data_IF_737695178180
#
_entry.id   IF_737695178180
#
_cell.length_a   1.000
_cell.length_b   1.000
_cell.length_c   1.000
_cell.angle_alpha   90.00
_cell.angle_beta   90.00
_cell.angle_gamma   90.00
#
_symmetry.space_group_name_H-M   'P 1'
#
loop_
_entity.id
_entity.type
_entity.pdbx_description
1 polymer ?
#
# COMPACT_ATOMS: atom_id res chain seq x y z
N UNK A 1 -8.03 12.57 -22.95
CA UNK A 1 -7.91 11.62 -21.80
C UNK A 1 -6.43 11.32 -21.30
N UNK A 2 -5.89 11.05 -19.87
CA UNK A 2 -4.92 10.73 -19.98
C UNK A 2 -4.93 9.08 -19.40
N UNK A 3 -3.97 8.46 -19.81
CA UNK A 3 -4.04 7.09 -19.77
C UNK A 3 -3.31 6.91 -18.26
N UNK A 4 -4.20 6.35 -17.01
CA UNK A 4 -3.68 5.97 -15.76
C UNK A 4 -3.60 4.17 -15.37
N UNK A 5 -2.52 3.75 -14.96
CA UNK A 5 -2.14 2.61 -14.38
C UNK A 5 -2.72 2.98 -12.97
N UNK A 6 -3.59 2.02 -12.42
CA UNK A 6 -3.78 1.60 -11.10
C UNK A 6 -3.50 0.99 -10.67
N UNK A 7 -3.20 0.90 -9.38
CA UNK A 7 -3.46 -0.70 -8.62
C UNK A 7 -3.87 -0.75 -6.90
N UNK A 8 -5.20 -1.25 -7.06
CA UNK A 8 -6.32 -1.18 -6.18
C UNK A 8 -6.27 -2.46 -5.62
N UNK A 9 -5.88 -3.54 -6.08
CA UNK A 9 -6.37 -5.04 -5.07
C UNK A 9 -5.84 -4.86 -3.81
N UNK A 10 -6.26 -5.17 -2.69
CA UNK A 10 -5.73 -5.29 -1.50
C UNK A 10 -6.32 -6.11 -0.86
N UNK A 11 -5.78 -6.56 0.37
CA UNK A 11 -5.85 -7.69 1.48
C UNK A 11 -5.68 -7.06 2.99
N UNK A 12 -6.57 -7.26 3.74
CA UNK A 12 -5.81 -6.68 5.27
C UNK A 12 -5.91 -7.59 6.70
N UNK A 13 -4.85 -7.66 7.35
CA UNK A 13 -4.71 -7.87 8.54
C UNK A 13 -5.14 -9.74 8.45
N UNK A 14 -4.90 -10.30 7.43
CA UNK A 14 -5.10 -11.97 7.22
C UNK A 14 -4.11 -12.72 7.82
N UNK A 15 -4.40 -14.36 7.90
CA UNK A 15 -3.67 -14.87 8.85
C UNK A 15 -2.24 -15.06 7.86
N UNK A 16 -1.54 -15.62 9.25
CA UNK A 16 -0.28 -15.81 8.75
C UNK A 16 0.12 -17.25 7.64
N UNK A 17 -0.04 -16.77 6.60
CA UNK A 17 -0.38 -17.83 5.72
C UNK A 17 0.37 -17.46 4.15
N UNK A 18 1.01 -18.22 3.34
CA UNK A 18 1.52 -18.40 2.35
C UNK A 18 0.74 -18.79 1.18
N UNK A 19 0.96 -18.40 0.27
CA UNK A 19 0.43 -18.47 -1.22
C UNK A 19 0.79 -19.71 -1.74
N UNK A 20 0.50 -19.71 -2.72
CA UNK A 20 1.32 -21.46 -3.35
C UNK A 20 2.55 -20.98 -4.39
N UNK A 21 2.68 -19.51 -4.15
CA UNK A 21 4.49 -19.52 -4.82
C UNK A 21 4.68 -19.06 -3.64
N UNK A 22 4.63 -19.34 -1.98
CA UNK A 22 5.65 -19.57 -1.23
C UNK A 22 5.99 -17.84 -0.61
N UNK A 23 4.72 -16.78 -0.50
CA UNK A 23 5.00 -15.57 -0.08
C UNK A 23 3.61 -15.23 0.86
N UNK A 24 4.71 -14.68 2.01
CA UNK A 24 3.02 -13.83 2.33
C UNK A 24 2.16 -13.45 1.45
N UNK A 25 0.80 -13.81 2.25
CA UNK A 25 -0.44 -13.61 1.35
C UNK A 25 -0.72 -12.20 1.12
N UNK A 26 -0.11 -11.43 2.29
CA UNK A 26 -0.84 -10.17 1.99
C UNK A 26 0.36 -8.75 1.30
N UNK A 27 1.77 -9.50 1.47
CA UNK A 27 2.79 -9.07 0.83
C UNK A 27 2.49 -9.54 -0.70
N UNK A 28 2.37 -10.65 -1.66
CA UNK A 28 1.90 -11.22 -2.72
C UNK A 28 1.02 -10.36 -3.24
N UNK A 29 -0.37 -10.09 -2.31
CA UNK A 29 -1.46 -9.91 -3.48
C UNK A 29 -1.07 -8.01 -3.20
N UNK A 30 -0.50 -6.99 -1.70
CA UNK A 30 -0.63 -6.07 -1.59
C UNK A 30 0.25 -5.25 -2.90
N UNK A 31 1.41 -5.87 -2.81
CA UNK A 31 2.75 -5.12 -3.23
C UNK A 31 3.26 -5.76 -4.88
N UNK A 32 3.58 -7.61 -4.42
CA UNK A 32 4.33 -8.17 -5.32
C UNK A 32 3.65 -7.95 -6.91
N UNK A 33 2.27 -8.85 -6.90
CA UNK A 33 1.81 -8.57 -8.05
C UNK A 33 1.45 -7.00 -8.48
N UNK A 34 1.04 -6.21 -7.97
CA UNK A 34 1.20 -4.99 -8.07
C UNK A 34 2.72 -3.94 -9.52
N UNK A 35 3.81 -4.78 -8.22
CA UNK A 35 4.82 -4.68 -9.15
C UNK A 35 5.31 -5.08 -9.90
N UNK A 36 4.89 -6.52 -10.17
CA UNK A 36 4.48 -7.42 -11.88
C UNK A 36 3.68 -6.60 -12.75
N UNK A 37 2.41 -5.88 -12.33
CA UNK A 37 1.42 -5.53 -13.31
C UNK A 37 1.91 -4.11 -13.78
N UNK A 38 2.68 -3.45 -12.97
CA UNK A 38 3.11 -2.18 -13.59
C UNK A 38 4.54 -2.31 -14.53
N UNK A 39 5.52 -3.63 -14.71
CA UNK A 39 6.62 -3.91 -15.12
C UNK A 39 5.56 -4.00 -16.69
N UNK A 40 4.88 -5.02 -16.39
CA UNK A 40 4.04 -5.22 -17.52
C UNK A 40 3.42 -4.90 -18.36
N UNK A 41 3.02 -3.87 -17.48
CA UNK A 41 2.35 -2.25 -18.31
C UNK A 41 3.15 -1.20 -18.54
N UNK A 42 4.14 -1.01 -18.38
CA UNK A 42 5.63 -0.30 -18.29
C UNK A 42 5.66 0.23 -19.64
N UNK A 43 5.76 -0.56 -20.91
CA UNK A 43 5.75 -0.10 -22.24
C UNK A 43 4.72 0.72 -22.90
N UNK A 44 3.25 -0.13 -22.14
CA UNK A 44 2.22 0.66 -22.77
C UNK A 44 2.35 2.46 -22.17
N UNK A 45 2.61 2.25 -20.86
CA UNK A 45 2.40 3.49 -19.88
C UNK A 45 3.20 4.41 -20.82
N UNK A 46 5.05 3.91 -21.07
CA UNK A 46 5.82 4.78 -21.59
C UNK A 46 5.49 5.32 -23.46
N UNK A 47 4.31 4.66 -23.74
CA UNK A 47 3.72 4.80 -25.46
C UNK A 47 2.44 6.23 -24.91
N UNK A 48 1.93 5.68 -23.52
CA UNK A 48 0.89 6.89 -23.28
C UNK A 48 1.70 8.49 -22.99
N UNK A 49 2.83 8.18 -22.26
CA UNK A 49 3.63 9.42 -22.04
C UNK A 49 4.30 10.10 -23.37
N UNK A 50 4.46 9.54 -24.70
CA UNK A 50 5.01 9.99 -25.71
C UNK A 50 3.56 10.35 -26.38
N UNK A 51 2.65 9.49 -26.35
CA UNK A 51 1.76 10.39 -27.36
C UNK A 51 0.95 11.35 -26.39
N UNK A 52 0.88 11.24 -25.13
CA UNK A 52 -0.50 12.56 -24.39
C UNK A 52 0.29 13.47 -23.95
N UNK A 53 1.62 13.17 -23.82
CA UNK A 53 2.70 14.15 -23.05
C UNK A 53 2.54 14.19 -21.22
N UNK A 54 1.73 13.05 -20.87
CA UNK A 54 2.03 12.64 -19.33
C UNK A 54 1.15 10.80 -19.25
N UNK A 55 1.83 10.55 -18.39
CA UNK A 55 0.84 9.44 -17.62
C UNK A 55 1.14 9.20 -16.28
N UNK A 56 0.27 7.98 -15.36
CA UNK A 56 0.37 8.65 -14.44
C UNK A 56 0.89 6.77 -13.47
N UNK A 57 1.22 6.84 -12.81
CA UNK A 57 1.18 5.40 -12.09
C UNK A 57 0.31 6.01 -10.80
N UNK A 58 -0.20 5.01 -10.15
CA UNK A 58 -1.07 5.62 -8.68
C UNK A 58 -1.12 4.52 -7.87
N UNK A 59 -0.27 4.19 -6.53
CA UNK A 59 -0.04 3.33 -5.92
C UNK A 59 -0.84 3.30 -4.68
N UNK A 60 -1.27 2.63 -3.56
CA UNK A 60 -2.64 2.55 -2.96
C UNK A 60 -1.79 2.03 -1.54
N UNK A 61 -1.53 2.79 -0.54
CA UNK A 61 -0.78 2.46 0.49
C UNK A 61 -2.03 2.81 1.86
N UNK A 62 -1.58 2.76 2.90
CA UNK A 62 -2.55 3.18 4.35
C UNK A 62 -1.67 3.46 4.94
N UNK A 63 -2.06 4.33 6.06
CA UNK A 63 -2.11 4.74 7.75
C UNK A 63 -1.16 3.16 8.24
N UNK A 64 -1.58 2.55 8.08
CA UNK A 64 -1.26 0.99 8.69
C UNK A 64 0.66 0.99 8.25
N UNK A 65 1.09 2.23 7.37
CA UNK A 65 2.25 1.71 7.23
C UNK A 65 3.20 2.41 8.28
N UNK A 66 2.46 3.48 8.80
CA UNK A 66 3.35 3.98 9.99
C UNK A 66 3.33 3.25 11.26
N UNK A 67 2.79 1.67 11.67
CA UNK A 67 2.94 0.62 11.99
C UNK A 67 3.78 -0.23 12.42
N UNK A 68 4.69 -0.13 11.13
CA UNK A 68 6.00 -0.26 11.08
C UNK A 68 7.63 0.78 10.76
N UNK A 69 8.42 0.31 11.45
CA UNK A 69 9.41 1.77 11.16
C UNK A 69 10.65 1.64 10.28
N UNK A 70 10.56 0.22 9.23
CA UNK A 70 11.22 0.13 8.30
C UNK A 70 10.61 -0.96 7.28
N UNK A 71 11.27 -1.16 6.26
CA UNK A 71 10.45 -2.32 5.40
C UNK A 71 11.86 -3.57 5.66
N UNK A 72 11.79 -4.51 5.55
CA UNK A 72 11.93 -5.64 6.08
C UNK A 72 11.94 -6.79 4.87
N UNK A 73 13.67 -7.29 4.67
CA UNK A 73 13.32 -7.77 3.34
C UNK A 73 12.95 -9.33 3.54
N UNK A 74 12.68 -9.77 4.72
CA UNK A 74 12.26 -11.08 5.19
C UNK A 74 10.53 -11.38 4.66
N UNK A 75 9.87 -10.37 4.34
CA UNK A 75 8.61 -10.34 4.44
C UNK A 75 8.40 -10.03 2.61
N UNK A 76 9.40 -9.71 1.84
CA UNK A 76 9.68 -9.77 -0.06
C UNK A 76 10.17 -11.29 -0.15
N UNK A 77 10.19 -11.97 0.68
CA UNK A 77 11.36 -12.97 0.37
C UNK A 77 10.02 -14.29 0.68
N UNK A 78 10.59 -15.58 0.06
CA UNK A 78 9.67 -16.70 0.60
C UNK A 78 9.53 -17.64 1.51
N UNK A 79 8.84 -17.68 2.39
CA UNK A 79 9.02 -17.65 3.58
C UNK A 79 8.24 -19.07 4.15
N UNK A 80 7.00 -19.50 3.56
CA UNK A 80 6.03 -20.60 3.79
C UNK A 80 4.95 -20.05 4.82
N UNK A 81 5.08 -18.89 5.61
CA UNK A 81 4.60 -18.05 6.08
C UNK A 81 5.46 -17.85 7.02
N UNK A 82 5.28 -17.98 8.29
CA UNK A 82 6.09 -17.88 9.88
C UNK A 82 6.23 -16.78 10.09
N UNK A 83 5.58 -15.39 9.50
CA UNK A 83 5.77 -14.16 9.58
C UNK A 83 5.23 -13.69 10.80
N UNK A 84 5.13 -14.08 12.02
CA UNK A 84 4.96 -13.54 13.32
C UNK A 84 3.53 -13.68 13.73
N UNK A 85 2.75 -14.91 12.88
CA UNK A 85 1.76 -15.32 13.58
C UNK A 85 0.25 -14.62 13.37
N UNK A 86 -0.45 -15.00 14.00
CA UNK A 86 -2.15 -14.18 14.07
C UNK A 86 -2.41 -13.70 14.80
N UNK A 87 -1.38 -13.12 15.96
CA UNK A 87 -1.97 -11.66 17.17
C UNK A 87 -2.81 -10.75 16.16
N UNK A 88 -3.71 -10.40 16.64
CA UNK A 88 -5.18 -9.48 16.18
C UNK A 88 -4.87 -8.18 16.34
N UNK A 89 -4.69 -7.67 17.54
CA UNK A 89 -3.95 -6.22 18.26
C UNK A 89 -2.74 -5.25 17.02
N UNK A 90 -4.14 -4.36 16.99
CA UNK A 90 -3.54 -3.10 16.22
C UNK A 90 -3.39 -2.03 17.17
N UNK A 91 -3.31 -1.56 18.43
CA UNK A 91 -3.50 -0.48 18.30
C UNK A 91 -1.88 -0.17 19.01
N UNK A 92 -1.67 -0.54 20.09
CA UNK A 92 -0.44 0.21 21.01
C UNK A 92 0.99 -0.69 20.96
N UNK A 93 0.26 -2.50 20.25
CA UNK A 93 1.68 -3.33 19.92
C UNK A 93 1.01 -4.05 18.89
N UNK A 94 1.41 -3.76 17.41
CA UNK A 94 0.34 -4.52 16.46
C UNK A 94 0.69 -6.39 16.25
N UNK A 95 -0.10 -6.89 16.53
CA UNK A 95 0.21 -8.44 16.05
C UNK A 95 0.97 -8.50 14.92
N UNK A 96 1.12 -9.87 14.42
CA UNK A 96 1.27 -10.12 13.37
C UNK A 96 0.67 -10.29 12.01
N UNK A 97 -0.52 -10.03 12.24
CA UNK A 97 -1.72 -9.91 11.21
C UNK A 97 -0.97 -8.30 10.47
N UNK A 98 -1.44 -6.95 11.16
CA UNK A 98 -0.87 -5.66 11.34
C UNK A 98 0.24 -5.36 10.89
N UNK A 99 1.25 -5.75 11.18
CA UNK A 99 2.33 -5.81 11.29
C UNK A 99 3.07 -6.27 9.74
N UNK A 100 2.23 -7.35 9.40
CA UNK A 100 2.41 -7.69 7.84
C UNK A 100 1.96 -6.80 7.20
N UNK A 101 0.58 -6.81 6.83
CA UNK A 101 -0.55 -5.33 6.45
C UNK A 101 0.67 -4.36 6.34
N UNK A 102 1.02 -3.88 7.34
CA UNK A 102 2.20 -2.47 7.47
C UNK A 102 3.68 -2.72 6.60
N UNK A 103 3.81 -3.74 6.35
CA UNK A 103 5.09 -3.63 5.74
C UNK A 103 4.42 -3.45 4.31
N UNK A 104 3.55 -4.69 3.59
CA UNK A 104 2.80 -4.26 2.68
C UNK A 104 2.46 -2.95 2.15
N UNK A 105 2.32 -2.06 3.09
CA UNK A 105 1.73 -0.81 2.90
C UNK A 105 2.84 0.54 2.75
N UNK A 106 3.94 0.10 3.83
CA UNK A 106 5.13 0.63 3.73
C UNK A 106 5.79 0.49 2.06
N UNK A 107 5.97 -0.81 1.68
CA UNK A 107 6.66 -1.30 0.41
C UNK A 107 5.56 -0.57 -0.85
N UNK A 108 4.28 -0.02 -0.68
CA UNK A 108 4.19 0.28 -1.79
C UNK A 108 4.26 1.80 -2.03
N UNK A 109 4.76 2.26 -0.93
CA UNK A 109 5.11 4.11 -0.39
C UNK A 109 6.46 4.09 -1.19
N UNK A 110 6.98 3.00 -0.83
CA UNK A 110 8.84 2.72 -1.24
C UNK A 110 8.93 2.63 -2.45
N UNK A 111 7.83 2.11 -3.37
CA UNK A 111 7.69 1.51 -4.65
C UNK A 111 7.46 2.68 -5.40
N UNK A 112 6.62 3.68 -4.93
CA UNK A 112 6.17 5.09 -5.64
C UNK A 112 7.45 6.13 -5.60
N UNK A 113 8.20 5.37 -4.44
CA UNK A 113 9.39 6.69 -3.97
C UNK A 113 10.51 6.06 -5.25
N UNK A 114 10.65 4.94 -5.56
CA UNK A 114 11.71 4.26 -6.48
C UNK A 114 11.30 4.29 -7.91
N UNK A 115 10.18 4.46 -8.52
CA UNK A 115 9.56 5.29 -9.15
C UNK A 115 9.59 6.57 -9.57
N UNK A 116 9.49 7.30 -8.84
CA UNK A 116 9.71 8.63 -8.79
C UNK A 116 11.19 9.23 -8.83
N UNK A 117 12.33 8.43 -8.24
CA UNK A 117 13.35 8.82 -8.57
C UNK A 117 14.17 8.70 -9.75
N UNK A 118 13.70 6.83 -10.39
CA UNK A 118 14.04 6.50 -11.48
C UNK A 118 13.62 7.45 -12.71
N UNK A 119 12.13 7.72 -12.67
CA UNK A 119 11.13 8.43 -14.34
C UNK A 119 12.38 9.67 -13.97
N UNK A 120 12.31 10.58 -12.58
CA UNK A 120 13.13 11.48 -12.63
C UNK A 120 14.56 12.00 -13.23
N UNK A 121 15.24 10.72 -13.46
CA UNK A 121 16.68 10.51 -13.30
C UNK A 121 16.44 10.75 -14.98
N UNK A 122 15.29 9.57 -15.67
CA UNK A 122 15.37 9.38 -17.16
C UNK A 122 14.83 11.17 -17.84
N UNK A 123 14.24 11.71 -16.89
CA UNK A 123 13.65 13.04 -17.67
C UNK A 123 12.31 12.56 -18.06
N UNK A 124 11.56 11.42 -17.44
CA UNK A 124 10.17 11.17 -17.94
C UNK A 124 9.23 12.09 -17.05
N UNK A 125 7.92 12.24 -18.25
CA UNK A 125 6.65 12.73 -17.36
C UNK A 125 6.06 12.33 -17.23
N UNK A 126 6.14 10.77 -16.79
CA UNK A 126 5.42 9.93 -16.26
C UNK A 126 5.40 10.14 -14.69
N UNK A 127 4.36 10.50 -14.38
CA UNK A 127 4.26 10.45 -12.46
C UNK A 127 3.59 9.48 -11.98
N UNK A 128 4.80 9.11 -10.83
CA UNK A 128 4.27 8.14 -9.64
C UNK A 128 4.18 8.51 -8.67
N UNK A 129 2.97 8.35 -7.94
CA UNK A 129 2.29 8.90 -7.03
C UNK A 129 1.32 7.94 -5.89
N UNK A 130 1.49 8.07 -5.32
CA UNK A 130 0.47 7.25 -3.72
C UNK A 130 -0.20 7.56 -3.16
N UNK A 131 -1.49 7.43 -2.92
CA UNK A 131 -2.68 7.93 -2.04
C UNK A 131 -2.79 6.68 -1.37
N UNK A 132 -3.98 7.21 -0.03
CA UNK A 132 -4.19 6.99 1.09
C UNK A 132 -5.60 7.19 1.26
N UNK A 133 -6.52 6.42 1.99
CA UNK A 133 -7.73 6.66 2.04
C UNK A 133 -8.41 7.27 3.23
N UNK A 134 -7.55 7.58 4.08
CA UNK A 134 -7.65 7.52 5.72
C UNK A 134 -8.02 6.14 6.53
N UNK A 135 -9.09 6.51 7.55
CA UNK A 135 -9.87 5.22 7.45
C UNK A 135 -11.58 5.54 7.03
N UNK A 136 -11.65 4.33 5.88
CA UNK A 136 -12.94 4.67 4.77
C UNK A 136 -13.71 3.29 5.23
N UNK A 137 -14.82 3.21 5.40
CA UNK A 137 -15.48 2.16 5.10
C UNK A 137 -16.02 1.41 4.22
N UNK A 138 -15.19 0.18 4.33
CA UNK A 138 -15.02 -0.69 2.77
C UNK A 138 -15.62 -2.27 3.17
N UNK A 139 -15.77 -2.89 2.24
CA UNK A 139 -16.05 -4.44 2.46
C UNK A 139 -14.58 -4.78 2.47
N UNK A 140 -13.59 -4.44 2.61
CA UNK A 140 -12.13 -4.97 3.28
C UNK A 140 -12.27 -4.99 4.76
N UNK A 141 -12.76 -4.76 5.22
CA UNK A 141 -13.02 -4.38 6.88
C UNK A 141 -14.42 -5.69 7.64
N UNK A 142 -14.94 -5.94 6.87
CA UNK A 142 -15.72 -7.09 7.10
C UNK A 142 -15.07 -8.15 6.65
N UNK A 143 -14.00 -8.52 5.87
CA UNK A 143 -13.61 -9.73 5.69
C UNK A 143 -12.24 -10.02 6.46
N UNK A 144 -11.86 -8.40 7.13
CA UNK A 144 -11.44 -8.54 8.21
C UNK A 144 -11.37 -9.35 10.02
N UNK A 145 -12.73 -8.31 9.85
CA UNK A 145 -13.43 -9.11 11.41
C UNK A 145 -13.48 -10.42 10.84
N UNK A 146 -14.52 -11.05 10.31
CA UNK A 146 -14.66 -12.62 9.57
C UNK A 146 -13.58 -13.20 10.42
N UNK A 147 -12.35 -12.80 9.99
CA UNK A 147 -11.03 -13.56 10.34
C UNK A 147 -10.25 -13.81 11.63
N UNK A 148 -10.80 -12.42 12.48
CA UNK A 148 -10.11 -12.60 13.55
C UNK A 148 -10.86 -13.20 14.55
N UNK A 149 -12.43 -13.96 13.96
CA UNK A 149 -12.81 -15.24 15.38
C UNK A 149 -12.01 -16.19 15.43
N UNK A 150 -10.87 -16.32 15.32
CA UNK A 150 -10.50 -17.57 15.75
C UNK A 150 -9.82 -17.28 17.36
N UNK A 151 -10.14 -16.11 17.88
CA UNK A 151 -10.04 -16.40 19.50
C UNK A 151 -10.83 -17.15 20.46
N UNK A 152 -10.73 -18.36 20.98
CA UNK A 152 -11.39 -19.05 21.87
C UNK A 152 -12.49 -18.22 22.87
N UNK A 153 -12.37 -16.96 22.92
CA UNK A 153 -13.17 -15.90 24.08
C UNK A 153 -14.17 -15.44 23.24
N UNK A 154 -15.38 -15.70 23.43
CA UNK A 154 -16.25 -15.04 22.68
C UNK A 154 -16.71 -13.08 22.98
N UNK A 155 -16.42 -13.13 24.75
CA UNK A 155 -16.51 -11.77 25.36
C UNK A 155 -15.23 -11.16 24.66
N UNK A 156 -14.06 -11.35 24.70
CA UNK A 156 -13.28 -10.95 24.41
C UNK A 156 -13.55 -10.13 22.57
N UNK A 157 -13.72 -11.33 22.11
CA UNK A 157 -14.18 -10.85 20.50
C UNK A 157 -15.03 -9.48 19.94
N UNK A 158 -16.60 -9.99 21.00
CA UNK A 158 -17.29 -8.78 21.07
C UNK A 158 -16.73 -7.48 21.31
N UNK A 159 -15.79 -7.62 22.67
CA UNK A 159 -15.31 -5.98 22.67
C UNK A 159 -14.62 -5.51 21.49
N UNK A 160 -13.32 -6.20 21.12
CA UNK A 160 -12.49 -6.02 20.05
C UNK A 160 -13.72 -5.79 18.80
N UNK A 161 -14.56 -6.23 18.57
CA UNK A 161 -15.64 -5.60 17.19
C UNK A 161 -16.46 -4.29 17.56
N UNK A 162 -16.81 -4.33 19.05
CA UNK A 162 -17.50 -2.89 19.54
C UNK A 162 -16.86 -1.80 19.03
N UNK A 163 -15.16 -1.83 19.83
CA UNK A 163 -13.92 -1.01 19.36
C UNK A 163 -14.05 -0.92 17.86
N UNK A 164 -13.45 -1.84 17.40
CA UNK A 164 -13.34 -1.83 16.09
C UNK A 164 -14.52 -1.30 14.90
N UNK A 165 -15.81 -1.32 15.64
CA UNK A 165 -17.12 -0.88 14.75
C UNK A 165 -17.33 0.59 15.70
N UNK A 166 -16.86 1.36 16.47
CA UNK A 166 -16.33 2.83 17.07
C UNK A 166 -15.38 2.97 16.37
N UNK A 167 -13.93 2.61 16.06
CA UNK A 167 -12.99 3.07 15.17
C UNK A 167 -13.42 3.51 13.72
N UNK A 168 -13.83 2.63 12.86
CA UNK A 168 -14.43 2.92 12.12
C UNK A 168 -15.45 4.33 11.65
N UNK A 169 -16.79 4.17 12.69
CA UNK A 169 -17.69 5.48 12.39
C UNK A 169 -16.79 6.72 12.67
N UNK A 170 -15.23 6.44 13.33
CA UNK A 170 -15.00 7.63 13.75
C UNK A 170 -13.90 8.10 12.03
N UNK A 171 -14.37 7.53 10.68
CA UNK A 171 -13.84 7.69 9.60
C UNK A 171 -14.30 8.34 8.58
N UNK A 172 -14.38 8.03 7.48
CA UNK A 172 -15.57 8.59 6.44
C UNK A 172 -15.67 7.83 5.52
N UNK A 173 -16.43 7.63 4.68
CA UNK A 173 -17.40 7.56 3.35
C UNK A 173 -16.22 6.55 2.59
N UNK A 174 -16.88 5.76 1.61
CA UNK A 174 -15.88 4.74 0.70
C UNK A 174 -15.91 5.90 -0.33
N UNK A 175 -16.43 6.86 -0.55
CA UNK A 175 -16.59 8.09 -1.48
C UNK A 175 -15.54 8.50 -1.51
N UNK A 176 -15.56 9.35 0.15
CA UNK A 176 -14.92 10.45 0.62
C UNK A 176 -12.89 9.77 0.23
N UNK A 177 -13.19 8.16 0.73
CA UNK A 177 -11.92 7.12 0.84
C UNK A 177 -11.53 7.77 -0.35
N UNK A 178 -12.02 7.60 -1.73
CA UNK A 178 -11.51 7.69 -3.23
C UNK A 178 -11.09 8.73 -3.63
N UNK A 179 -11.53 10.01 -2.71
CA UNK A 179 -10.54 11.23 -3.50
C UNK A 179 -9.31 11.20 -3.24
N UNK A 180 -8.57 10.40 -2.33
CA UNK A 180 -7.18 10.78 -2.86
C UNK A 180 -6.94 10.00 -3.92
N UNK A 181 -6.92 8.65 -4.66
CA UNK A 181 -6.55 8.62 -5.56
C UNK A 181 -7.24 9.05 -7.04
N UNK A 182 -8.46 9.60 -6.91
CA UNK A 182 -9.33 10.39 -7.96
C UNK A 182 -8.15 11.68 -8.28
N UNK A 183 -8.03 11.88 -7.15
CA UNK A 183 -6.84 13.39 -6.87
C UNK A 183 -5.50 13.00 -7.74
N UNK A 184 -5.13 12.19 -7.47
CA UNK A 184 -3.91 11.46 -7.85
C UNK A 184 -3.90 11.20 -9.52
N UNK A 185 -5.43 10.49 -10.04
CA UNK A 185 -5.65 10.22 -11.30
C UNK A 185 -6.04 11.85 -12.46
N UNK A 186 -6.60 12.63 -11.84
CA UNK A 186 -7.35 13.69 -12.89
C UNK A 186 -7.10 14.86 -12.19
N UNK A 187 -6.49 14.91 -11.43
CA UNK A 187 -6.13 16.41 -10.86
C UNK A 187 -4.57 16.91 -11.70
N UNK A 188 -4.43 18.15 -12.71
CA UNK A 188 -3.37 18.69 -13.02
C UNK A 188 -2.63 19.19 -11.89
N UNK A 189 -2.83 19.38 -10.67
CA UNK A 189 -1.84 20.09 -9.63
C UNK A 189 -1.35 18.94 -8.36
N UNK A 190 -1.22 18.00 -8.97
CA UNK A 190 -0.60 16.76 -8.37
C UNK A 190 1.02 16.13 -9.29
N UNK A 191 1.77 16.38 -8.91
CA UNK A 191 3.35 16.25 -8.62
C UNK A 191 3.61 14.75 -8.55
N UNK A 192 4.78 14.46 -9.49
CA UNK A 192 5.40 12.92 -9.30
C UNK A 192 6.10 13.01 -7.91
N UNK A 193 5.99 11.73 -7.38
CA UNK A 193 6.29 11.75 -5.97
C UNK A 193 5.77 12.62 -4.90
N UNK A 194 4.48 12.66 -4.67
CA UNK A 194 3.61 13.11 -3.89
C UNK A 194 2.79 11.93 -3.33
N UNK A 195 2.69 12.31 -1.96
CA UNK A 195 1.59 11.12 -0.86
C UNK A 195 0.12 11.32 -0.64
N UNK A 196 -0.65 11.51 -1.38
CA UNK A 196 -2.21 11.94 -1.51
C UNK A 196 -3.26 11.36 -0.61
N UNK A 197 -3.84 12.30 0.52
CA UNK A 197 -4.40 12.11 1.34
C UNK A 197 -5.14 12.85 2.72
N UNK A 198 -5.70 12.34 3.58
CA UNK A 198 -6.61 13.25 4.54
C UNK A 198 -5.52 13.73 5.56
N UNK A 199 -4.08 13.46 5.76
CA UNK A 199 -3.22 13.74 6.17
C UNK A 199 -2.09 12.80 6.44
N UNK A 200 -0.73 12.89 7.36
CA UNK A 200 0.35 11.94 7.25
C UNK A 200 0.36 11.16 8.83
N UNK A 201 -0.44 11.48 9.91
CA UNK A 201 -0.32 10.96 10.84
C UNK A 201 -1.57 9.52 10.99
N UNK A 202 -1.26 8.99 11.78
CA UNK A 202 -2.10 7.82 12.69
C UNK A 202 -3.55 8.49 13.36
N UNK A 203 -3.98 9.89 13.43
CA UNK A 203 -4.94 10.80 13.69
C UNK A 203 -5.53 11.23 12.38
N UNK A 204 -4.79 10.97 11.34
CA UNK A 204 -5.53 11.86 9.75
C UNK A 204 -6.77 10.87 9.59
N UNK A 205 -7.40 10.21 10.31
CA UNK A 205 -8.71 9.15 9.68
C UNK A 205 -9.56 9.75 8.66
N UNK A 206 -10.01 11.21 8.44
CA UNK A 206 -10.54 11.57 7.88
C UNK A 206 -10.29 13.41 6.99
N UNK A 207 -10.98 13.17 5.90
CA UNK A 207 -10.50 15.09 5.10
C UNK A 207 -10.41 15.18 3.84
N UNK A 208 -10.26 16.37 3.45
CA UNK A 208 -10.00 16.51 2.02
C UNK A 208 -8.69 15.23 1.61
N UNK A 209 -8.32 15.46 0.46
CA UNK A 209 -7.66 14.85 0.29
C UNK A 209 -6.25 15.81 -0.73
N UNK A 210 -5.24 15.86 0.49
CA UNK A 210 -4.39 17.10 0.46
C UNK A 210 -2.80 16.09 0.10
N UNK A 211 -2.04 16.85 -0.73
CA UNK A 211 -0.59 16.05 -1.27
C UNK A 211 0.15 16.86 -0.35
N UNK A 212 1.00 15.82 -0.29
CA UNK A 212 2.37 15.56 0.77
C UNK A 212 3.60 15.08 0.25
N UNK A 213 4.94 15.17 0.95
CA UNK A 213 6.09 15.04 0.47
C UNK A 213 6.17 13.64 0.80
N UNK A 214 7.11 12.82 0.10
CA UNK A 214 7.37 11.12 0.39
C UNK A 214 8.25 11.48 2.08
N UNK A 215 8.23 10.28 2.71
CA UNK A 215 8.55 10.78 4.16
C UNK A 215 9.55 9.84 4.21
N UNK A 216 10.90 10.24 4.47
CA UNK A 216 12.01 9.79 4.70
C UNK A 216 12.42 8.10 5.33
N UNK A 217 11.73 7.63 5.61
CA UNK A 217 11.75 6.35 6.49
C UNK A 217 11.46 5.56 4.97
N UNK A 218 11.04 5.99 3.91
CA UNK A 218 10.93 4.70 2.86
C UNK A 218 11.39 5.51 1.69
N UNK A 219 11.93 6.42 1.60
CA UNK A 219 12.03 7.73 0.66
C UNK A 219 13.54 8.13 0.63
N UNK A 220 14.51 6.99 1.40
CA UNK A 220 15.78 6.99 0.80
C UNK A 220 16.73 5.60 0.18
N UNK A 221 18.01 6.11 0.30
CA UNK A 221 18.47 5.09 -0.98
C UNK A 221 18.94 3.45 -0.73
N UNK A 222 18.76 3.22 0.71
CA UNK A 222 18.87 1.67 1.54
C UNK A 222 17.64 0.90 0.93
N UNK A 223 16.43 1.41 1.83
CA UNK A 223 14.90 1.16 1.53
C UNK A 223 14.79 0.90 0.03
N UNK A 224 15.08 2.50 -1.15
CA UNK A 224 14.33 2.12 -2.39
C UNK A 224 15.26 0.75 -2.85
N UNK A 225 16.45 0.40 -2.70
CA UNK A 225 17.51 -0.50 -3.02
C UNK A 225 16.88 -1.81 -2.52
N UNK A 226 16.59 -1.89 -1.27
CA UNK A 226 16.27 -3.37 -0.89
C UNK A 226 14.91 -3.75 -1.64
N UNK A 227 13.94 -2.64 -1.80
CA UNK A 227 12.77 -2.67 -2.19
C UNK A 227 12.64 -3.08 -3.65
N UNK A 228 13.45 -2.65 -4.36
CA UNK A 228 13.40 -2.57 -5.86
C UNK A 228 14.30 -4.27 -6.56
N UNK A 229 15.38 -4.48 -5.46
CA UNK A 229 16.06 -5.43 -5.96
C UNK A 229 15.45 -6.76 -5.41
N UNK A 230 15.03 -6.12 -4.19
CA UNK A 230 13.81 -8.13 -3.58
C UNK A 230 12.43 -7.97 -4.50
N UNK A 231 12.10 -7.14 -4.82
CA UNK A 231 10.70 -7.54 -6.15
C UNK A 231 10.87 -7.88 -7.13
N UNK A 232 12.39 -7.46 -7.44
CA UNK A 232 12.52 -8.07 -8.58
C UNK A 232 13.15 -9.88 -8.47
N UNK A 233 13.40 -9.95 -7.43
CA UNK A 233 13.83 -11.15 -7.31
C UNK A 233 13.12 -11.99 -7.06
N UNK A 234 12.10 -11.78 -6.00
CA UNK A 234 10.36 -12.07 -5.74
C UNK A 234 9.49 -12.44 -7.29
N UNK A 235 9.35 -11.52 -8.16
CA UNK A 235 8.77 -11.44 -9.39
C UNK A 235 9.92 -12.40 -10.54
N UNK A 236 10.94 -12.73 -10.07
CA UNK A 236 12.36 -12.82 -11.41
C UNK A 236 11.96 -12.59 -12.52
N UNK A 237 12.26 -10.75 -12.77
CA UNK A 237 11.99 -10.33 -13.27
C UNK A 237 13.64 -9.11 -13.61
N UNK A 238 13.64 -8.72 -14.45
CA UNK A 238 14.07 -7.08 -14.49
C UNK A 238 13.19 -5.95 -14.84
N UNK A 239 13.18 -5.55 -14.37
CA UNK A 239 12.68 -3.46 -14.27
C UNK A 239 13.46 -2.98 -14.53
N UNK A 240 13.63 -2.29 -15.98
CA UNK A 240 14.38 -0.89 -15.82
C UNK A 240 13.57 0.19 -16.05
N UNK A 241 13.65 1.18 -15.81
CA UNK A 241 12.80 2.51 -15.63
C UNK A 241 13.23 3.76 -16.88
#
# INVERSE_FOLDING_TARGET
PMDVARTAVSVMALEDKATVDGFDIQMQTNHLSHFLLTKLLFPLIEQAELEKGEARIVNHSSMARLMVKSLEAKYLQKNGGNLGGNGSLMLLFPGGRWRRYGQTKLANAAFTACLHKKLQAKGSKIKALVAHPGVAQTDLQDTTVKDLGGQNNRLIQRFVDLVFKLYLKMGQSGEDGSLGILRCIASEDVESGEFVGPGMTMAAMKGPALSYPLEPNYDNPETRELLWSQSCAAAKIEFSV
#
